data_IF_338960688886
#
_entry.id   IF_338960688886
#
_cell.length_a   1.000
_cell.length_b   1.000
_cell.length_c   1.000
_cell.angle_alpha   90.00
_cell.angle_beta   90.00
_cell.angle_gamma   90.00
#
_symmetry.space_group_name_H-M   'P 1'
#
loop_
_entity.id
_entity.type
_entity.pdbx_description
1 polymer ?
#
# COMPACT_ATOMS: atom_id res chain seq x y z
N UNK A 1 -2.42 33.35 16.30
CA UNK A 1 -1.99 32.13 15.39
C UNK A 1 -0.62 32.47 14.73
N UNK A 2 0.30 33.30 14.50
CA UNK A 2 1.38 33.06 14.14
C UNK A 2 2.16 32.31 15.06
N UNK A 3 2.24 32.68 16.56
CA UNK A 3 3.23 32.52 17.61
C UNK A 3 3.00 31.19 17.89
N UNK A 4 1.65 30.88 17.90
CA UNK A 4 0.99 29.91 18.48
C UNK A 4 1.76 28.43 17.35
N UNK A 5 2.03 28.86 16.42
CA UNK A 5 2.34 28.31 15.07
C UNK A 5 3.79 28.03 14.96
N UNK A 6 4.37 28.96 15.40
CA UNK A 6 5.93 28.58 15.82
C UNK A 6 7.02 28.05 16.93
N UNK A 7 5.94 28.32 17.97
CA UNK A 7 5.88 27.28 19.01
C UNK A 7 5.20 25.63 18.70
N UNK A 8 4.66 25.39 18.02
CA UNK A 8 3.89 24.06 17.21
C UNK A 8 5.40 23.48 17.04
N UNK A 9 5.80 24.09 15.58
CA UNK A 9 6.70 23.63 14.83
C UNK A 9 8.19 23.70 15.56
N UNK A 10 8.35 24.63 16.52
CA UNK A 10 9.81 24.12 17.58
C UNK A 10 9.40 23.32 18.75
N UNK A 11 8.32 22.78 18.86
CA UNK A 11 7.81 21.77 19.80
C UNK A 11 8.42 20.38 18.57
N UNK A 12 8.10 20.35 17.39
CA UNK A 12 7.91 19.31 16.55
C UNK A 12 9.75 18.94 16.49
N UNK A 13 10.05 20.23 16.30
CA UNK A 13 11.63 20.12 16.22
C UNK A 13 12.78 21.24 16.99
N UNK A 14 12.68 20.42 18.09
CA UNK A 14 13.62 20.84 19.38
C UNK A 14 14.66 20.81 18.92
N UNK A 15 16.23 20.68 18.00
CA UNK A 15 16.60 20.29 17.68
C UNK A 15 17.02 21.60 16.52
N UNK A 16 16.01 22.53 15.85
CA UNK A 16 16.52 23.93 15.75
C UNK A 16 16.46 24.79 17.21
N UNK A 17 17.49 25.46 17.24
CA UNK A 17 18.46 26.40 18.15
C UNK A 17 17.19 27.59 18.37
N UNK A 18 16.10 27.98 17.65
CA UNK A 18 15.68 28.75 17.29
C UNK A 18 14.32 28.54 16.81
N UNK A 19 13.22 29.21 16.93
CA UNK A 19 11.87 29.14 16.71
C UNK A 19 11.74 29.41 14.99
N UNK A 20 11.41 28.44 14.04
CA UNK A 20 11.34 29.06 12.85
C UNK A 20 10.29 30.28 12.41
N UNK A 21 10.81 31.04 11.49
CA UNK A 21 10.24 32.23 11.67
C UNK A 21 8.94 31.62 10.60
N UNK A 22 7.66 32.42 10.66
CA UNK A 22 6.83 32.18 9.98
C UNK A 22 5.79 33.42 9.09
N UNK A 23 6.03 33.98 8.17
CA UNK A 23 5.79 35.40 7.53
C UNK A 23 4.31 35.11 6.70
N UNK A 24 3.51 35.89 6.99
CA UNK A 24 2.13 36.23 6.14
C UNK A 24 2.41 36.37 4.91
N UNK A 25 2.49 36.26 3.71
CA UNK A 25 2.61 36.98 2.64
C UNK A 25 1.96 38.31 2.62
N UNK A 26 0.63 38.73 3.29
CA UNK A 26 -0.24 39.92 3.48
C UNK A 26 0.83 40.94 4.15
N UNK A 27 1.70 39.99 4.63
CA UNK A 27 2.58 41.26 5.81
C UNK A 27 3.85 41.88 4.92
N UNK A 28 4.00 41.54 3.64
CA UNK A 28 5.27 41.70 2.81
C UNK A 28 5.05 43.36 2.29
N UNK A 29 3.49 43.63 2.00
CA UNK A 29 2.84 44.97 1.33
C UNK A 29 3.87 44.77 -0.49
N UNK A 30 4.24 45.82 -0.75
CA UNK A 30 5.13 45.61 -2.22
C UNK A 30 5.84 44.65 -2.32
N UNK A 31 6.64 44.24 -1.06
CA UNK A 31 7.67 43.20 -1.37
C UNK A 31 6.99 41.71 -1.49
N UNK A 32 5.75 41.35 -1.58
CA UNK A 32 4.82 40.44 -1.72
C UNK A 32 4.90 39.55 -3.32
N UNK A 33 5.50 38.29 -3.10
CA UNK A 33 5.49 37.40 -4.23
C UNK A 33 4.26 37.15 -4.76
N UNK A 34 4.01 36.94 -5.72
CA UNK A 34 2.69 36.74 -6.56
C UNK A 34 2.73 35.06 -6.80
N UNK A 35 1.96 34.78 -5.17
CA UNK A 35 1.77 33.31 -4.42
C UNK A 35 0.86 32.42 -5.25
N UNK A 36 -0.16 33.05 -6.32
CA UNK A 36 -1.46 32.55 -6.60
C UNK A 36 -1.33 31.23 -6.69
N UNK A 37 -0.33 30.07 -6.79
CA UNK A 37 -0.05 28.73 -7.30
C UNK A 37 0.47 28.41 -5.92
N UNK A 38 0.98 28.95 -4.98
CA UNK A 38 1.18 27.56 -3.82
C UNK A 38 0.66 28.28 -2.17
N UNK A 39 0.44 27.42 -1.27
CA UNK A 39 0.10 27.72 -0.14
C UNK A 39 1.16 28.21 0.84
N UNK A 40 2.36 27.24 0.62
CA UNK A 40 3.70 27.55 1.63
C UNK A 40 4.95 27.84 0.37
N UNK A 41 5.74 28.46 1.25
CA UNK A 41 7.28 27.77 0.62
C UNK A 41 8.30 28.22 1.65
N UNK A 42 9.25 27.73 1.04
CA UNK A 42 11.10 27.78 2.07
C UNK A 42 11.95 27.93 1.53
N UNK A 43 12.55 28.55 1.74
CA UNK A 43 14.38 28.77 0.99
C UNK A 43 15.54 28.91 2.33
N UNK A 44 16.71 28.45 2.19
CA UNK A 44 17.49 28.58 3.24
C UNK A 44 17.91 29.76 3.56
N UNK A 45 17.31 31.42 2.51
CA UNK A 45 18.00 32.49 2.41
C UNK A 45 16.84 33.26 3.18
N UNK A 46 15.35 33.02 2.91
CA UNK A 46 14.55 33.40 3.62
C UNK A 46 14.18 34.38 4.77
N UNK A 47 14.90 33.73 5.71
CA UNK A 47 15.30 34.42 6.93
C UNK A 47 15.60 35.58 6.99
N UNK A 48 17.20 35.60 6.32
CA UNK A 48 17.92 36.85 5.80
C UNK A 48 17.50 38.12 5.03
N UNK A 49 16.38 37.46 3.49
CA UNK A 49 15.61 38.38 2.94
C UNK A 49 14.43 39.08 3.69
N UNK A 50 13.86 38.43 4.19
CA UNK A 50 12.62 39.15 5.11
C UNK A 50 13.02 39.68 6.29
N UNK A 51 14.52 39.74 6.67
CA UNK A 51 14.93 40.32 8.16
C UNK A 51 14.04 41.81 8.63
N UNK A 52 13.66 42.29 7.91
CA UNK A 52 12.76 43.62 8.15
C UNK A 52 11.71 43.35 8.21
N UNK A 53 11.06 42.40 7.70
CA UNK A 53 9.84 41.88 8.16
C UNK A 53 9.36 41.31 8.89
N UNK A 54 10.63 40.22 9.81
CA UNK A 54 10.72 39.79 11.22
C UNK A 54 10.59 40.33 11.92
N UNK A 55 11.80 42.04 11.72
CA UNK A 55 11.60 43.11 12.27
C UNK A 55 12.19 42.74 13.88
N UNK A 56 11.61 43.13 15.15
CA UNK A 56 12.01 42.62 16.42
C UNK A 56 12.26 41.25 16.83
N UNK A 57 11.73 40.47 16.05
CA UNK A 57 11.58 39.02 16.36
C UNK A 57 13.16 38.31 16.17
N UNK A 58 13.73 38.85 14.87
CA UNK A 58 14.69 38.32 14.31
C UNK A 58 16.11 37.83 15.72
N UNK A 59 16.68 37.33 15.48
CA UNK A 59 17.81 36.95 16.82
C UNK A 59 18.75 35.89 15.97
N UNK A 60 18.69 36.23 14.49
CA UNK A 60 19.27 35.56 13.49
C UNK A 60 19.29 33.74 13.98
N UNK A 61 20.03 33.23 12.80
CA UNK A 61 20.73 31.85 12.58
C UNK A 61 18.85 30.90 12.29
N UNK A 62 17.86 31.61 12.46
CA UNK A 62 16.23 30.89 12.44
C UNK A 62 16.15 30.85 11.20
N UNK A 63 15.39 29.20 10.51
CA UNK A 63 15.20 29.00 9.17
C UNK A 63 13.55 30.02 9.45
N UNK A 64 13.36 30.33 7.97
CA UNK A 64 12.25 31.00 7.99
C UNK A 64 11.25 30.45 6.64
N UNK A 65 10.14 30.36 6.79
CA UNK A 65 9.11 30.13 6.07
C UNK A 65 7.93 31.40 5.67
N UNK A 66 7.75 31.29 4.28
CA UNK A 66 6.32 32.25 3.63
C UNK A 66 4.99 31.65 3.40
N UNK A 67 3.73 31.93 4.50
CA UNK A 67 2.81 31.14 4.02
C UNK A 67 1.72 32.48 3.25
N UNK A 68 0.70 31.78 2.62
CA UNK A 68 -0.11 32.81 1.50
C UNK A 68 -1.34 32.75 2.15
N UNK A 69 -1.73 33.63 3.26
CA UNK A 69 -2.77 33.58 4.10
C UNK A 69 -4.24 33.38 3.22
N UNK A 70 -4.15 34.10 2.60
CA UNK A 70 -5.10 34.35 1.48
C UNK A 70 -5.44 33.11 0.88
N UNK A 71 -4.49 32.32 -0.27
CA UNK A 71 -5.02 31.16 -0.43
C UNK A 71 -4.88 30.04 0.48
N UNK A 72 -4.67 30.21 1.88
CA UNK A 72 -4.70 29.04 2.64
C UNK A 72 -6.41 29.86 3.39
N UNK A 73 -6.76 30.35 3.25
CA UNK A 73 -8.25 30.73 3.52
C UNK A 73 -8.89 30.36 2.82
N UNK A 74 -8.87 31.22 1.57
CA UNK A 74 -9.53 30.16 0.59
C UNK A 74 -9.76 28.71 0.79
N UNK A 75 -8.88 27.54 0.47
CA UNK A 75 -8.56 26.43 0.98
C UNK A 75 -8.97 26.00 1.97
N UNK A 76 -9.05 26.35 2.67
CA UNK A 76 -9.39 26.01 4.43
C UNK A 76 -11.13 26.03 4.01
N UNK A 77 -11.90 27.51 3.45
CA UNK A 77 -13.37 27.43 3.35
C UNK A 77 -13.58 26.68 2.01
N UNK A 78 -13.02 26.41 1.45
CA UNK A 78 -13.44 24.95 0.38
C UNK A 78 -13.86 23.81 0.98
N UNK A 79 -12.75 23.37 1.97
CA UNK A 79 -12.86 22.30 2.73
C UNK A 79 -13.69 21.99 4.02
N UNK A 80 -14.07 23.07 4.21
CA UNK A 80 -15.18 23.16 5.84
C UNK A 80 -14.06 22.99 6.71
N UNK A 81 -12.97 23.98 6.61
CA UNK A 81 -11.65 23.74 8.00
C UNK A 81 -11.46 24.78 8.29
N UNK A 82 -11.07 24.94 9.73
CA UNK A 82 -10.33 26.29 10.78
C UNK A 82 -9.09 26.48 9.41
N UNK A 83 -9.05 27.70 9.60
CA UNK A 83 -8.37 28.51 8.53
C UNK A 83 -6.66 28.53 9.81
N UNK A 84 -6.75 28.21 10.73
CA UNK A 84 -5.79 27.90 11.83
C UNK A 84 -5.17 26.36 11.48
N UNK A 85 -6.22 25.43 11.57
CA UNK A 85 -5.49 23.89 10.89
C UNK A 85 -5.40 24.04 10.01
N UNK A 86 -5.64 24.77 8.82
CA UNK A 86 -4.76 24.68 7.64
C UNK A 86 -3.29 25.21 7.25
N UNK A 87 -3.38 26.10 8.12
CA UNK A 87 -2.04 27.14 7.90
C UNK A 87 -0.88 26.24 9.16
N UNK A 88 -1.32 25.38 9.90
CA UNK A 88 -0.75 24.41 11.04
C UNK A 88 -0.07 23.36 9.74
N UNK A 89 -0.91 22.59 9.38
CA UNK A 89 -1.09 21.40 8.61
C UNK A 89 0.34 21.64 7.18
N UNK A 90 0.08 23.24 6.66
CA UNK A 90 0.79 23.90 5.60
C UNK A 90 2.61 23.82 6.30
N UNK A 91 2.62 24.86 7.19
CA UNK A 91 3.66 25.05 8.03
C UNK A 91 4.28 23.78 8.60
N UNK A 92 3.74 22.25 8.87
CA UNK A 92 4.32 21.52 8.82
C UNK A 92 4.95 20.98 7.76
N UNK A 93 4.59 20.82 6.62
CA UNK A 93 4.86 20.66 5.40
C UNK A 93 6.32 21.42 5.30
N UNK A 94 5.86 22.93 5.02
CA UNK A 94 7.62 23.65 5.05
C UNK A 94 8.49 23.29 6.17
N UNK A 95 8.08 22.93 7.10
CA UNK A 95 8.81 22.52 8.21
C UNK A 95 10.17 21.14 8.06
N UNK A 96 9.22 20.54 6.65
CA UNK A 96 9.71 19.41 6.16
C UNK A 96 11.02 19.49 5.55
N UNK A 97 10.46 20.80 4.66
CA UNK A 97 11.42 21.14 3.61
C UNK A 97 12.79 22.10 4.25
N UNK A 98 12.29 22.60 5.65
CA UNK A 98 13.57 22.99 6.69
C UNK A 98 14.33 21.99 6.89
N UNK A 99 13.85 20.58 7.53
CA UNK A 99 15.04 19.96 7.85
C UNK A 99 15.13 18.82 6.84
N UNK A 100 15.31 19.00 5.12
CA UNK A 100 15.74 18.68 4.71
C UNK A 100 17.07 19.43 4.41
N UNK A 101 17.48 20.34 4.47
CA UNK A 101 18.40 21.17 4.11
C UNK A 101 19.29 20.98 5.13
N UNK A 102 20.97 21.05 4.52
CA UNK A 102 21.99 20.59 5.93
C UNK A 102 21.89 22.13 7.02
N UNK A 103 22.10 21.41 8.25
CA UNK A 103 22.19 21.97 9.44
C UNK A 103 23.25 22.00 9.87
N UNK A 104 24.05 22.73 10.59
CA UNK A 104 23.15 23.97 10.97
C UNK A 104 23.42 24.91 9.58
N UNK A 105 22.07 25.56 9.56
CA UNK A 105 22.11 26.76 8.48
C UNK A 105 22.94 27.87 8.69
N UNK A 106 24.56 27.25 8.33
CA UNK A 106 25.86 28.39 8.79
C UNK A 106 25.65 29.97 7.95
N UNK A 107 24.97 30.57 9.12
CA UNK A 107 25.04 32.12 9.03
C UNK A 107 25.90 33.03 7.96
N UNK A 108 27.28 32.23 7.79
CA UNK A 108 27.95 33.44 7.31
C UNK A 108 28.04 33.45 6.20
N UNK A 109 27.31 33.20 5.23
CA UNK A 109 26.88 33.75 3.43
C UNK A 109 25.90 34.61 3.73
N UNK A 110 24.78 34.58 4.37
CA UNK A 110 23.83 35.58 3.60
C UNK A 110 24.29 36.97 5.09
N UNK A 111 24.96 36.65 6.32
CA UNK A 111 25.11 38.08 7.23
C UNK A 111 26.02 39.14 6.52
N UNK A 112 26.98 38.42 5.27
CA UNK A 112 27.68 39.70 4.89
C UNK A 112 27.18 40.32 3.21
N UNK A 113 25.98 39.99 2.80
CA UNK A 113 25.54 40.34 1.52
C UNK A 113 25.12 41.80 1.71
N UNK A 114 25.26 43.13 0.86
CA UNK A 114 25.36 44.36 0.54
C UNK A 114 23.30 44.43 0.86
N UNK A 115 22.92 44.96 0.78
CA UNK A 115 21.56 45.57 1.27
C UNK A 115 20.54 45.43 -0.18
N UNK A 116 21.71 45.67 -1.05
CA UNK A 116 21.70 45.73 -2.95
C UNK A 116 21.41 44.46 -3.51
N UNK A 117 22.22 43.15 -2.93
CA UNK A 117 21.75 42.04 -3.34
C UNK A 117 20.47 41.11 -2.79
N UNK A 118 20.60 41.53 -1.26
CA UNK A 118 19.10 41.04 -1.00
C UNK A 118 17.72 41.52 -1.47
N UNK A 119 18.10 43.12 -2.33
CA UNK A 119 16.76 43.53 -3.05
C UNK A 119 16.63 42.88 -4.11
N UNK A 120 18.05 42.54 -4.91
CA UNK A 120 17.95 41.67 -5.94
C UNK A 120 17.83 40.15 -6.27
N UNK A 121 17.95 39.42 -5.00
CA UNK A 121 17.38 38.35 -4.83
C UNK A 121 15.79 38.18 -3.92
N UNK A 122 15.52 39.04 -3.81
CA UNK A 122 14.03 39.21 -3.15
C UNK A 122 13.15 38.95 -4.65
N UNK A 123 13.88 40.07 -5.75
CA UNK A 123 12.82 40.14 -6.68
C UNK A 123 13.17 39.09 -7.53
N UNK A 124 14.33 38.13 -7.67
CA UNK A 124 14.70 36.82 -8.07
C UNK A 124 13.59 35.66 -7.68
N UNK A 125 13.37 35.94 -6.18
CA UNK A 125 12.76 35.26 -5.51
C UNK A 125 11.09 35.15 -5.92
N UNK A 126 10.85 36.39 -6.17
CA UNK A 126 9.05 36.33 -7.00
C UNK A 126 9.26 36.23 -8.20
N UNK A 127 9.98 36.36 -9.11
CA UNK A 127 9.93 36.08 -10.62
C UNK A 127 10.24 34.39 -10.49
N UNK A 128 11.09 33.84 -9.61
CA UNK A 128 11.39 32.32 -9.46
C UNK A 128 9.78 31.51 -9.28
N UNK A 129 9.27 32.07 -7.99
CA UNK A 129 7.87 31.66 -7.69
C UNK A 129 6.83 31.74 -8.31
N UNK A 130 6.79 32.91 -9.53
CA UNK A 130 5.63 32.98 -10.65
C UNK A 130 6.63 31.88 -11.82
N UNK A 131 8.04 31.99 -12.18
CA UNK A 131 7.93 31.33 -13.35
C UNK A 131 8.03 29.97 -13.08
N UNK A 132 8.30 29.14 -12.15
CA UNK A 132 8.38 27.96 -11.26
C UNK A 132 7.27 26.77 -12.20
N UNK A 133 6.27 27.59 -12.87
CA UNK A 133 5.18 26.84 -13.98
C UNK A 133 5.78 26.32 -15.22
N UNK A 134 6.27 27.44 -16.05
CA UNK A 134 6.52 27.37 -17.15
C UNK A 134 7.70 26.86 -17.64
N UNK A 135 8.65 26.78 -17.49
CA UNK A 135 10.38 26.56 -18.36
C UNK A 135 11.10 25.73 -18.29
N UNK A 136 11.29 24.99 -17.02
CA UNK A 136 12.23 23.97 -16.71
C UNK A 136 11.52 22.51 -15.91
N UNK A 137 10.72 22.75 -15.38
CA UNK A 137 9.87 21.73 -14.31
C UNK A 137 9.21 20.62 -15.08
N UNK A 138 9.03 20.80 -16.62
CA UNK A 138 8.25 19.52 -17.08
C UNK A 138 9.66 18.30 -17.66
N UNK A 139 10.65 18.27 -17.31
CA UNK A 139 12.12 17.77 -17.16
C UNK A 139 12.57 16.53 -15.84
N UNK A 140 11.76 17.38 -14.53
CA UNK A 140 12.08 17.02 -13.82
C UNK A 140 10.83 15.96 -13.47
N UNK A 141 10.91 14.78 -12.29
CA UNK A 141 10.08 14.39 -11.89
C UNK A 141 9.26 15.16 -10.82
N UNK A 142 7.91 14.66 -10.79
CA UNK A 142 7.56 15.00 -10.39
C UNK A 142 7.17 15.19 -8.71
N UNK A 143 7.83 14.46 -8.20
CA UNK A 143 8.12 14.64 -6.66
C UNK A 143 9.80 15.05 -6.11
N UNK A 144 10.13 16.20 -7.31
CA UNK A 144 11.13 16.88 -7.16
C UNK A 144 11.20 17.69 -6.25
N UNK A 145 12.40 17.73 -5.27
CA UNK A 145 11.90 18.48 -3.87
C UNK A 145 11.08 17.69 -2.83
N UNK A 146 10.26 16.78 -3.38
CA UNK A 146 9.96 16.43 -2.48
C UNK A 146 10.08 14.41 -2.09
N UNK A 147 11.06 14.21 -2.16
CA UNK A 147 11.75 13.05 -2.18
C UNK A 147 11.35 11.88 -1.23
N UNK A 148 12.22 10.85 -1.67
CA UNK A 148 12.04 9.94 -0.44
C UNK A 148 12.92 10.23 1.36
N UNK A 149 13.51 10.74 1.05
CA UNK A 149 13.74 11.53 2.79
C UNK A 149 13.29 12.89 3.26
N UNK A 150 12.65 13.80 2.63
CA UNK A 150 11.44 14.54 2.53
C UNK A 150 9.86 13.78 3.41
N UNK A 151 9.55 12.94 2.48
CA UNK A 151 8.48 11.98 2.74
C UNK A 151 8.74 11.16 4.43
N UNK A 152 9.78 10.95 4.15
CA UNK A 152 10.22 10.31 5.73
C UNK A 152 10.23 11.45 6.55
N UNK A 153 11.00 12.27 6.57
CA UNK A 153 11.12 13.62 7.59
C UNK A 153 9.22 14.20 7.83
N UNK A 154 8.33 14.54 6.87
CA UNK A 154 7.03 14.98 7.40
C UNK A 154 6.68 13.51 7.82
N UNK A 155 6.94 12.44 7.67
CA UNK A 155 6.13 10.98 8.01
C UNK A 155 6.35 11.22 9.84
N UNK A 156 7.64 11.46 10.06
CA UNK A 156 8.03 11.53 11.70
C UNK A 156 7.16 12.88 11.94
N UNK A 157 7.46 14.19 11.47
CA UNK A 157 6.32 15.38 11.70
C UNK A 157 5.02 15.22 12.37
N UNK A 158 4.83 14.40 11.32
CA UNK A 158 3.02 13.62 11.73
C UNK A 158 2.84 13.09 13.02
N UNK A 159 3.72 12.34 13.07
CA UNK A 159 3.51 11.83 14.18
C UNK A 159 3.79 11.99 15.93
N UNK A 160 5.00 13.20 15.29
CA UNK A 160 5.24 14.27 16.30
C UNK A 160 4.28 14.75 17.13
N UNK A 161 3.50 15.14 15.62
CA UNK A 161 2.30 16.33 16.12
C UNK A 161 0.94 15.97 16.67
N UNK A 162 0.70 14.19 16.57
CA UNK A 162 -0.60 13.56 16.95
C UNK A 162 0.31 13.24 18.30
N UNK A 163 1.65 13.13 18.88
CA UNK A 163 1.94 12.44 20.48
C UNK A 163 1.44 13.74 21.17
N UNK A 164 1.89 15.11 20.44
CA UNK A 164 2.27 16.68 21.39
C UNK A 164 0.70 16.83 21.33
N UNK A 165 -0.57 16.41 20.85
CA UNK A 165 -1.78 17.20 21.21
C UNK A 165 -1.22 18.42 20.06
N UNK A 166 -0.42 18.36 18.97
CA UNK A 166 -0.87 19.47 17.92
C UNK A 166 -1.40 18.63 16.63
N UNK A 167 -3.09 19.58 16.54
CA UNK A 167 -3.84 18.74 14.89
C UNK A 167 -3.26 18.87 14.20
N UNK A 168 -3.54 18.03 12.97
CA UNK A 168 -2.54 17.92 12.06
C UNK A 168 -3.91 16.76 10.92
N UNK A 169 -3.57 17.38 9.44
CA UNK A 169 -4.32 16.56 8.24
C UNK A 169 -2.96 16.37 7.90
N UNK A 170 -2.53 14.62 8.01
CA UNK A 170 -1.41 14.36 6.85
C UNK A 170 -1.87 14.61 5.46
N UNK A 171 -3.14 14.43 5.02
CA UNK A 171 -3.85 14.58 3.61
C UNK A 171 -3.09 16.06 3.05
N UNK A 172 -2.93 16.90 3.93
CA UNK A 172 -3.18 18.58 3.49
C UNK A 172 -1.02 18.62 3.74
N UNK A 173 -0.79 17.78 4.39
CA UNK A 173 0.87 18.16 5.18
C UNK A 173 1.75 17.44 3.76
N UNK A 174 1.25 16.38 3.25
CA UNK A 174 1.72 15.90 2.12
C UNK A 174 0.64 15.20 1.03
N UNK A 175 0.22 16.27 0.16
CA UNK A 175 -1.01 15.54 -0.67
C UNK A 175 -0.62 14.48 -1.83
N UNK A 176 0.21 13.33 -1.85
CA UNK A 176 0.50 12.61 -2.91
C UNK A 176 0.45 12.87 -4.31
N UNK A 177 -0.96 13.04 -4.61
CA UNK A 177 -1.92 13.07 -5.90
C UNK A 177 -1.25 14.09 -5.94
N UNK A 178 -0.85 15.38 -5.98
CA UNK A 178 -0.20 16.38 -6.58
C UNK A 178 0.91 15.87 -6.89
N UNK A 179 1.69 15.15 -6.30
CA UNK A 179 3.04 14.86 -7.05
C UNK A 179 3.02 13.55 -7.62
N UNK A 180 1.55 12.98 -7.92
CA UNK A 180 1.15 11.81 -9.08
C UNK A 180 1.62 10.61 -8.00
N UNK A 181 2.17 10.60 -6.99
CA UNK A 181 2.32 9.27 -6.60
C UNK A 181 1.02 8.66 -5.74
N UNK A 182 1.28 7.00 -6.56
CA UNK A 182 -0.40 6.45 -6.03
C UNK A 182 -0.24 6.18 -4.80
N UNK A 183 0.56 6.03 -3.90
CA UNK A 183 0.68 5.53 -2.35
C UNK A 183 -0.39 6.65 -1.71
N UNK A 184 -1.17 6.04 -0.79
CA UNK A 184 -1.84 7.15 -0.10
C UNK A 184 -0.36 7.87 1.23
N UNK A 185 -0.54 9.11 1.69
CA UNK A 185 -0.18 9.31 2.97
C UNK A 185 0.44 8.25 4.38
N UNK A 186 -1.11 7.79 4.19
CA UNK A 186 -1.48 6.61 5.20
C UNK A 186 -0.69 5.07 5.12
N UNK A 187 -0.36 5.06 4.11
CA UNK A 187 0.40 3.76 3.14
C UNK A 187 2.10 4.22 3.75
N UNK A 188 2.53 5.36 3.65
CA UNK A 188 3.86 6.01 4.02
C UNK A 188 4.26 5.93 5.63
N UNK A 189 3.11 6.49 6.10
CA UNK A 189 2.93 6.57 7.68
C UNK A 189 3.12 5.49 8.41
N UNK A 190 2.15 3.96 7.46
CA UNK A 190 2.11 2.72 7.91
C UNK A 190 3.74 2.14 7.76
N UNK A 191 4.23 2.38 6.56
CA UNK A 191 5.70 1.89 6.60
C UNK A 191 6.83 2.59 7.40
N UNK A 192 6.11 3.58 8.01
CA UNK A 192 7.47 4.68 9.14
C UNK A 192 7.15 4.06 10.56
N UNK A 193 5.94 4.00 10.60
CA UNK A 193 5.07 3.72 12.13
C UNK A 193 6.29 3.18 13.49
N UNK A 194 7.24 2.02 13.32
CA UNK A 194 7.97 1.42 14.13
C UNK A 194 9.17 2.59 14.11
N UNK A 195 9.58 3.14 12.71
CA UNK A 195 10.75 4.05 13.25
C UNK A 195 10.52 5.32 13.62
N UNK A 196 9.53 5.82 13.12
CA UNK A 196 8.56 7.52 13.60
C UNK A 196 8.44 7.19 15.34
N UNK A 197 7.92 6.18 15.84
CA UNK A 197 7.95 5.85 17.10
C UNK A 197 8.95 5.60 17.94
N UNK A 198 9.89 4.47 17.10
CA UNK A 198 11.39 4.53 18.21
C UNK A 198 12.10 6.12 18.26
N UNK A 199 12.12 6.90 17.05
CA UNK A 199 12.76 7.64 17.25
C UNK A 199 12.32 8.92 16.98
N UNK A 200 11.29 9.08 17.62
CA UNK A 200 10.51 10.29 17.91
C UNK A 200 11.36 11.44 18.97
N UNK A 201 12.16 10.88 19.90
CA UNK A 201 12.72 12.29 20.87
C UNK A 201 14.26 11.89 19.63
N UNK A 202 14.61 11.66 18.49
CA UNK A 202 16.08 11.82 18.07
C UNK A 202 16.08 13.47 16.79
N UNK A 203 17.42 13.47 17.44
CA UNK A 203 17.24 15.01 15.74
C UNK A 203 17.25 14.24 14.71
N UNK A 204 16.69 15.26 13.81
CA UNK A 204 16.04 14.93 12.18
C UNK A 204 17.55 14.86 11.88
N UNK A 205 18.39 15.13 12.31
CA UNK A 205 20.01 14.64 11.84
C UNK A 205 20.27 13.33 12.08
N UNK A 206 20.26 12.71 13.09
CA UNK A 206 20.36 11.44 13.47
C UNK A 206 19.20 10.57 12.69
N UNK A 207 18.16 10.97 12.59
CA UNK A 207 16.85 10.13 11.88
C UNK A 207 17.46 9.64 9.95
N UNK A 208 18.05 11.31 9.57
CA UNK A 208 18.63 10.75 8.32
C UNK A 208 19.76 9.81 7.96
N UNK A 209 20.42 9.97 9.26
CA UNK A 209 21.90 9.40 9.16
C UNK A 209 21.55 7.81 8.80
N UNK A 210 20.22 7.06 9.52
CA UNK A 210 20.17 6.34 9.69
C UNK A 210 19.05 5.46 8.41
N UNK A 211 19.82 4.33 7.63
CA UNK A 211 18.84 3.86 6.62
C UNK A 211 17.58 3.58 6.95
N UNK A 212 16.34 4.22 5.60
CA UNK A 212 15.46 4.14 6.04
C UNK A 212 14.61 2.36 6.10
N UNK A 213 13.58 2.19 7.25
CA UNK A 213 12.72 1.03 6.90
C UNK A 213 13.06 0.21 5.45
N UNK A 214 13.05 -0.92 5.48
CA UNK A 214 13.05 -1.75 4.23
C UNK A 214 11.42 -1.46 3.55
N UNK A 215 10.93 -1.23 4.39
CA UNK A 215 9.10 -1.79 3.74
C UNK A 215 9.13 -0.15 3.57
N UNK A 216 9.20 0.67 3.69
CA UNK A 216 9.49 1.92 3.31
C UNK A 216 10.25 2.49 2.25
N UNK A 217 11.28 2.07 1.68
CA UNK A 217 11.98 1.70 0.69
C UNK A 217 11.82 1.16 -0.56
N UNK A 218 10.62 -0.06 -0.10
CA UNK A 218 10.12 -0.54 -1.38
C UNK A 218 9.41 -0.02 -1.67
N UNK A 219 7.95 -0.14 -0.74
CA UNK A 219 6.84 1.48 -1.08
C UNK A 219 7.27 2.38 -1.96
N UNK A 220 8.42 3.48 -1.69
CA UNK A 220 9.08 4.25 -2.12
C UNK A 220 9.48 3.86 -3.97
N UNK A 221 9.90 2.84 -3.98
CA UNK A 221 10.71 2.21 -5.27
C UNK A 221 9.44 2.11 -6.23
N UNK A 222 7.90 1.57 -5.56
CA UNK A 222 7.31 0.86 -6.43
C UNK A 222 6.36 2.14 -7.05
N UNK A 223 6.16 2.99 -5.72
CA UNK A 223 5.47 4.66 -6.74
C UNK A 223 6.03 4.81 -7.32
N UNK A 224 7.22 5.48 -7.49
CA UNK A 224 8.26 6.06 -8.36
C UNK A 224 8.10 5.27 -9.63
N UNK A 225 8.00 3.69 -9.21
CA UNK A 225 8.20 3.22 -10.56
C UNK A 225 6.98 3.16 -11.72
N UNK A 226 5.73 3.26 -10.68
CA UNK A 226 4.65 2.89 -11.37
C UNK A 226 4.56 4.73 -11.98
N UNK A 227 4.62 5.75 -11.45
CA UNK A 227 4.55 7.46 -11.99
C UNK A 227 5.20 7.39 -13.20
N UNK A 228 6.89 6.89 -13.32
CA UNK A 228 7.30 6.96 -14.07
C UNK A 228 7.19 6.06 -15.40
N UNK A 229 6.10 5.27 -15.23
CA UNK A 229 5.55 4.20 -16.24
C UNK A 229 4.63 4.92 -16.92
N UNK A 230 3.48 5.64 -15.73
CA UNK A 230 2.49 6.73 -16.34
C UNK A 230 2.67 7.46 -17.28
N UNK A 231 3.80 8.23 -16.58
CA UNK A 231 4.22 9.88 -17.42
C UNK A 231 4.88 9.10 -18.75
N UNK A 232 5.47 8.07 -18.97
CA UNK A 232 6.00 7.68 -20.55
C UNK A 232 5.10 7.11 -21.17
N UNK A 233 4.02 6.37 -20.78
CA UNK A 233 3.04 6.08 -21.28
C UNK A 233 1.83 7.22 -21.69
N UNK A 234 1.47 8.58 -21.16
CA UNK A 234 1.14 9.80 -21.71
C UNK A 234 2.00 10.04 -22.58
N UNK A 235 3.43 10.78 -22.94
CA UNK A 235 4.25 11.29 -23.05
C UNK A 235 4.02 10.78 -24.76
N UNK A 236 3.96 8.90 -24.87
CA UNK A 236 3.82 8.08 -25.96
C UNK A 236 2.79 8.68 -26.90
N UNK A 237 1.60 8.76 -25.68
CA UNK A 237 0.14 8.90 -26.27
C UNK A 237 -0.11 10.34 -26.85
N UNK A 238 0.49 10.99 -26.82
CA UNK A 238 0.53 12.46 -26.93
C UNK A 238 1.52 13.02 -28.18
N UNK A 239 2.64 11.96 -28.13
CA UNK A 239 3.49 12.14 -28.89
C UNK A 239 2.73 11.32 -30.42
N UNK A 240 2.16 9.91 -30.39
CA UNK A 240 1.78 9.61 -31.12
C UNK A 240 0.45 10.67 -31.59
N UNK A 241 -0.46 10.61 -30.45
CA UNK A 241 -1.24 11.98 -31.47
C UNK A 241 -1.08 13.51 -32.11
N UNK A 242 0.39 13.49 -31.60
CA UNK A 242 0.94 14.72 -32.51
C UNK A 242 1.83 14.46 -34.28
N UNK A 243 2.12 13.16 -33.52
CA UNK A 243 2.72 12.45 -35.02
C UNK A 243 1.14 12.12 -36.48
N UNK A 244 0.12 11.60 -36.07
CA UNK A 244 -1.27 11.51 -36.45
C UNK A 244 -1.79 13.10 -36.64
N UNK A 245 -1.58 13.72 -36.68
CA UNK A 245 -2.28 15.25 -36.79
C UNK A 245 -1.30 15.96 -37.80
N UNK A 246 0.15 15.77 -37.92
CA UNK A 246 0.93 16.25 -38.65
C UNK A 246 1.19 15.40 -40.16
N UNK A 247 0.88 14.09 -39.67
CA UNK A 247 0.38 13.13 -40.69
C UNK A 247 -0.92 13.94 -41.66
N UNK A 248 -1.83 14.30 -41.03
CA UNK A 248 -3.32 14.90 -41.81
C UNK A 248 -3.00 16.31 -42.11
N UNK A 249 -2.21 16.84 -41.96
CA UNK A 249 -1.54 18.26 -42.08
C UNK A 249 -0.66 18.33 -43.39
N UNK A 250 -0.27 17.04 -43.86
CA UNK A 250 0.28 17.07 -45.01
C UNK A 250 -0.46 16.49 -46.17
N UNK A 251 -1.72 15.61 -45.60
CA UNK A 251 -2.88 15.11 -46.68
C UNK A 251 -3.89 15.91 -47.56
N UNK A 252 -3.35 16.80 -48.48
CA UNK A 252 -4.43 17.74 -49.19
C UNK A 252 -4.27 17.84 -50.53
N UNK A 253 -2.70 17.46 -51.10
CA UNK A 253 -2.42 17.38 -52.38
C UNK A 253 -1.96 16.13 -53.07
N UNK A 254 -1.72 14.99 -52.51
CA UNK A 254 -1.21 14.13 -52.26
C UNK A 254 -2.60 12.59 -52.28
N UNK A 255 -3.53 13.31 -51.61
CA UNK A 255 -3.99 12.55 -51.86
C UNK A 255 -5.39 11.94 -51.99
N UNK A 256 -5.49 12.14 -53.26
CA UNK A 256 -6.51 11.87 -54.37
C UNK A 256 -5.98 10.77 -54.94
N UNK A 257 -4.75 11.40 -55.57
CA UNK A 257 -3.84 10.11 -56.40
C UNK A 257 -3.81 8.26 -55.15
N UNK A 258 -3.31 8.81 -54.34
CA UNK A 258 -3.11 7.61 -52.67
C UNK A 258 -4.33 7.37 -52.84
N UNK A 259 -5.47 7.95 -52.78
CA UNK A 259 -7.14 7.13 -52.38
C UNK A 259 -7.57 6.29 -53.39
N UNK A 260 -7.07 6.02 -54.74
CA UNK A 260 -7.26 5.98 -55.81
C UNK A 260 -6.35 4.47 -55.93
N UNK A 261 -5.12 4.80 -55.35
CA UNK A 261 -4.32 3.57 -55.07
C UNK A 261 -4.89 2.80 -53.88
N UNK A 262 -4.88 3.33 -52.79
CA UNK A 262 -5.69 2.68 -51.65
C UNK A 262 -7.00 1.67 -51.65
N UNK A 263 -7.79 2.17 -53.03
CA UNK A 263 -9.35 1.35 -52.98
C UNK A 263 -8.65 0.10 -54.19
N UNK A 264 -7.60 0.50 -54.89
CA UNK A 264 -6.91 -0.88 -55.70
C UNK A 264 -6.51 -1.69 -54.54
N UNK A 265 -5.95 -1.47 -53.77
CA UNK A 265 -4.91 -2.33 -52.78
C UNK A 265 -5.89 -2.95 -51.97
N UNK A 266 -7.45 -2.70 -51.88
CA UNK A 266 -8.44 -2.89 -50.93
C UNK A 266 -8.82 -3.83 -51.51
N UNK A 267 -9.74 -3.47 -52.94
CA UNK A 267 -10.51 -4.23 -53.63
C UNK A 267 -9.49 -6.23 -54.06
N UNK A 268 -8.31 -5.68 -54.39
CA UNK A 268 -7.17 -7.04 -54.35
C UNK A 268 -7.10 -7.44 -53.28
N UNK A 269 -6.74 -7.00 -52.09
CA UNK A 269 -6.76 -8.04 -50.98
C UNK A 269 -7.94 -8.86 -50.12
N UNK A 270 -9.07 -7.94 -50.95
CA UNK A 270 -10.82 -8.78 -50.65
C UNK A 270 -10.52 -9.96 -51.88
N UNK A 271 -10.04 -10.01 -53.06
CA UNK A 271 -9.96 -10.97 -53.66
C UNK A 271 -11.14 -10.46 -54.59
N UNK A 272 -11.51 -9.10 -54.70
CA UNK A 272 -12.37 -8.78 -56.08
C UNK A 272 -11.34 -8.64 -57.38
N UNK A 273 -12.47 -8.98 -58.56
CA UNK A 273 -11.38 -8.99 -59.28
C UNK A 273 -11.45 -7.50 -60.18
N UNK A 274 -10.11 -6.71 -60.21
CA UNK A 274 -9.70 -5.58 -60.51
C UNK A 274 -9.62 -5.67 -62.12
N UNK A 275 -9.55 -4.48 -62.76
CA UNK A 275 -9.66 -4.38 -64.25
C UNK A 275 -8.15 -3.95 -64.28
N UNK A 276 -7.74 -4.42 -65.52
CA UNK A 276 -6.24 -4.26 -64.95
C UNK A 276 -5.63 -3.11 -65.94
N UNK A 277 -6.13 -2.54 -66.69
CA UNK A 277 -6.19 -1.19 -67.59
C UNK A 277 -6.11 0.18 -66.52
N UNK A 278 -7.07 -0.19 -65.81
CA UNK A 278 -7.26 0.59 -64.66
C UNK A 278 -6.57 0.59 -63.70
N UNK A 279 -6.16 -0.52 -62.90
CA UNK A 279 -4.77 -0.75 -62.20
C UNK A 279 -3.74 -0.19 -62.30
N UNK A 280 -3.33 -0.36 -64.09
CA UNK A 280 -1.56 -0.12 -64.61
C UNK A 280 -1.94 1.62 -64.29
N UNK A 281 -2.69 2.16 -64.91
CA UNK A 281 -3.41 4.06 -64.53
C UNK A 281 -3.15 4.12 -63.27
N UNK A 282 -3.83 3.66 -62.39
CA UNK A 282 -3.42 3.65 -61.28
C UNK A 282 -1.96 3.64 -60.50
N UNK A 283 -1.42 2.78 -61.06
CA UNK A 283 0.05 2.34 -60.43
C UNK A 283 1.50 3.30 -61.36
N UNK A 284 0.63 3.59 -62.23
CA UNK A 284 1.84 5.01 -63.09
C UNK A 284 1.60 6.02 -62.08
N UNK A 285 0.59 6.60 -62.13
CA UNK A 285 -0.18 7.97 -61.66
C UNK A 285 0.63 7.54 -60.04
N UNK A 286 0.61 6.91 -59.39
CA UNK A 286 1.85 6.95 -58.13
C UNK A 286 3.06 6.15 -58.26
N UNK A 287 3.09 6.16 -59.10
CA UNK A 287 5.31 5.62 -59.24
C UNK A 287 5.21 4.07 -58.51
N UNK A 288 3.89 3.31 -58.58
CA UNK A 288 4.01 1.99 -58.05
C UNK A 288 4.51 1.02 -58.83
N UNK A 289 4.80 -0.49 -58.09
CA UNK A 289 5.08 -1.36 -59.29
C UNK A 289 4.04 -2.62 -58.97
N UNK A 290 3.80 -3.90 -59.79
CA UNK A 290 2.92 -5.09 -59.12
C UNK A 290 2.96 -5.37 -57.70
N UNK A 291 4.73 -5.73 -57.60
CA UNK A 291 5.01 -6.05 -56.64
C UNK A 291 4.61 -5.83 -55.12
N UNK A 292 4.62 -4.00 -55.39
CA UNK A 292 4.75 -3.26 -54.34
C UNK A 292 3.11 -3.40 -53.96
N UNK A 293 2.10 -3.51 -55.43
CA UNK A 293 0.18 -3.38 -54.75
C UNK A 293 0.62 -4.63 -54.10
N UNK A 294 0.72 -5.83 -54.73
CA UNK A 294 0.56 -7.10 -53.99
C UNK A 294 1.19 -7.19 -52.46
N UNK A 295 2.17 -6.68 -52.45
CA UNK A 295 2.95 -6.70 -51.09
C UNK A 295 2.00 -5.88 -49.57
N UNK A 296 1.36 -4.53 -50.63
CA UNK A 296 0.29 -4.14 -49.75
C UNK A 296 -0.95 -4.65 -49.44
N UNK A 297 -1.49 -5.30 -50.49
CA UNK A 297 -2.78 -5.98 -50.46
C UNK A 297 -2.40 -7.21 -49.36
N UNK A 298 -1.09 -7.94 -49.22
CA UNK A 298 -0.93 -8.64 -47.94
C UNK A 298 -1.30 -7.97 -46.95
N UNK A 299 -0.53 -6.95 -46.36
CA UNK A 299 -0.73 -6.18 -45.52
C UNK A 299 -2.18 -5.80 -45.43
N UNK A 300 -2.95 -5.40 -46.10
CA UNK A 300 -4.19 -4.91 -46.07
C UNK A 300 -5.41 -6.03 -45.30
N UNK A 301 -4.83 -7.24 -46.34
CA UNK A 301 -5.41 -8.60 -45.60
C UNK A 301 -5.21 -8.90 -44.25
N UNK A 302 -4.04 -8.99 -43.84
CA UNK A 302 -3.53 -9.18 -42.52
C UNK A 302 -4.37 -8.07 -41.22
N UNK A 303 -4.47 -6.80 -41.99
CA UNK A 303 -5.56 -5.52 -41.71
C UNK A 303 -6.49 -5.74 -41.39
N UNK A 304 -7.36 -6.21 -42.37
CA UNK A 304 -8.85 -6.88 -42.09
C UNK A 304 -8.85 -8.19 -41.26
N UNK A 305 -8.04 -8.76 -40.98
CA UNK A 305 -8.07 -9.96 -40.17
C UNK A 305 -7.78 -9.71 -38.93
N UNK A 306 -6.95 -8.41 -38.67
CA UNK A 306 -6.93 -7.75 -37.23
C UNK A 306 -8.13 -7.22 -36.68
N UNK A 307 -8.63 -6.36 -37.68
CA UNK A 307 -9.87 -5.56 -37.38
C UNK A 307 -11.16 -6.27 -37.46
N UNK A 308 -11.13 -7.66 -38.06
CA UNK A 308 -11.73 -8.50 -37.66
C UNK A 308 -11.56 -8.82 -35.98
N UNK A 309 -10.73 -9.50 -35.62
CA UNK A 309 -10.52 -9.72 -34.07
C UNK A 309 -10.62 -8.42 -33.11
N UNK A 310 -10.61 -7.34 -33.43
CA UNK A 310 -11.08 -6.14 -32.50
C UNK A 310 -12.61 -5.75 -32.89
N UNK A 311 -13.18 -5.89 -33.84
CA UNK A 311 -14.63 -6.58 -33.27
C UNK A 311 -15.39 -7.64 -32.87
N UNK A 312 -14.48 -8.63 -32.08
CA UNK A 312 -14.88 -9.28 -31.39
C UNK A 312 -15.22 -8.76 -29.62
N UNK A 313 -13.79 -7.46 -29.55
CA UNK A 313 -13.80 -6.78 -28.27
C UNK A 313 -14.55 -6.37 -27.72
N UNK A 314 -15.80 -6.04 -28.18
CA UNK A 314 -17.48 -5.89 -27.70
C UNK A 314 -18.24 -6.66 -26.76
N UNK A 315 -17.79 -7.93 -27.13
CA UNK A 315 -18.62 -9.31 -27.15
C UNK A 315 -17.59 -9.75 -26.00
N UNK A 316 -16.63 -9.70 -25.89
CA UNK A 316 -15.44 -10.04 -25.17
C UNK A 316 -15.77 -9.27 -23.49
N UNK A 317 -15.60 -8.15 -23.88
CA UNK A 317 -16.21 -6.88 -23.04
C UNK A 317 -17.27 -7.44 -21.95
N UNK A 318 -18.68 -7.20 -22.77
CA UNK A 318 -19.74 -8.08 -22.08
C UNK A 318 -19.65 -9.20 -21.68
N UNK A 319 -18.55 -10.14 -21.65
CA UNK A 319 -18.72 -11.00 -21.33
C UNK A 319 -17.93 -11.11 -19.93
N UNK A 320 -16.98 -10.18 -20.32
CA UNK A 320 -16.30 -10.11 -18.43
C UNK A 320 -16.83 -9.36 -17.77
N UNK A 321 -17.75 -8.49 -17.99
CA UNK A 321 -18.47 -7.59 -17.17
C UNK A 321 -19.94 -8.97 -16.62
N UNK A 322 -20.90 -9.50 -17.28
CA UNK A 322 -21.20 -10.67 -17.32
C UNK A 322 -20.68 -11.63 -16.21
N UNK A 323 -19.47 -12.11 -16.24
CA UNK A 323 -18.53 -12.49 -15.13
C UNK A 323 -18.39 -11.92 -14.04
N UNK A 324 -18.07 -10.32 -14.04
CA UNK A 324 -17.78 -10.01 -12.58
C UNK A 324 -19.01 -9.96 -12.41
N UNK A 325 -20.58 -9.30 -12.86
CA UNK A 325 -21.67 -9.63 -12.26
C UNK A 325 -21.85 -10.76 -11.18
N UNK A 326 -21.47 -12.36 -12.42
CA UNK A 326 -21.79 -13.37 -11.29
C UNK A 326 -20.55 -13.85 -10.34
N UNK A 327 -19.74 -13.59 -10.13
CA UNK A 327 -18.57 -12.72 -8.70
C UNK A 327 -19.00 -12.16 -7.71
N UNK A 328 -19.46 -10.84 -8.24
CA UNK A 328 -20.22 -10.23 -7.38
C UNK A 328 -21.37 -10.29 -6.50
N UNK A 329 -22.36 -11.49 -7.20
CA UNK A 329 -23.60 -11.57 -6.87
C UNK A 329 -22.80 -13.25 -5.50
N UNK A 330 -22.08 -14.26 -6.12
CA UNK A 330 -21.42 -15.04 -4.94
C UNK A 330 -20.92 -14.18 -3.90
N UNK A 331 -20.13 -13.11 -4.19
CA UNK A 331 -19.44 -12.96 -2.72
C UNK A 331 -20.64 -12.17 -1.68
N UNK A 332 -21.64 -11.79 -2.04
CA UNK A 332 -22.81 -10.94 -1.48
C UNK A 332 -23.48 -12.39 -0.85
N UNK A 333 -23.39 -13.36 -1.41
CA UNK A 333 -24.19 -14.67 -0.61
C UNK A 333 -23.19 -15.19 0.26
N UNK A 334 -21.78 -15.22 0.35
CA UNK A 334 -20.63 -15.63 1.00
C UNK A 334 -20.64 -14.25 2.30
N UNK A 335 -20.84 -13.28 2.10
CA UNK A 335 -20.97 -12.20 3.59
C UNK A 335 -21.92 -12.50 3.94
N UNK A 336 -23.07 -12.41 3.50
CA UNK A 336 -24.59 -13.29 4.55
C UNK A 336 -24.62 -14.27 5.38
N UNK A 337 -23.49 -15.63 4.52
CA UNK A 337 -23.29 -17.06 5.14
C UNK A 337 -22.06 -16.37 6.38
N UNK A 338 -21.18 -15.63 6.21
CA UNK A 338 -20.40 -15.49 7.22
C UNK A 338 -21.35 -14.35 8.74
N UNK A 339 -22.02 -13.53 8.12
CA UNK A 339 -22.97 -12.47 9.27
C UNK A 339 -23.97 -13.60 10.08
N UNK A 340 -24.33 -14.71 9.13
CA UNK A 340 -24.88 -15.89 10.00
C UNK A 340 -24.43 -16.39 11.05
N UNK A 341 -23.46 -17.25 10.65
CA UNK A 341 -22.52 -17.83 11.48
C UNK A 341 -22.09 -17.09 12.53
N UNK A 342 -21.09 -15.55 12.36
CA UNK A 342 -21.13 -14.57 13.08
C UNK A 342 -22.48 -14.64 14.53
N UNK A 343 -23.90 -14.46 13.67
CA UNK A 343 -24.78 -14.35 14.71
C UNK A 343 -25.01 -15.27 15.60
N UNK A 344 -24.71 -16.51 15.04
CA UNK A 344 -25.00 -18.22 15.69
C UNK A 344 -24.14 -18.38 16.83
N UNK A 345 -22.83 -18.20 16.35
CA UNK A 345 -21.83 -18.25 16.70
C UNK A 345 -21.05 -17.71 18.19
N UNK A 346 -21.42 -16.19 17.88
CA UNK A 346 -20.76 -14.99 18.54
C UNK A 346 -21.41 -15.32 20.37
N UNK A 347 -22.69 -15.67 20.21
CA UNK A 347 -23.65 -15.66 21.76
C UNK A 347 -23.05 -17.39 22.49
N UNK A 348 -23.16 -18.20 21.62
CA UNK A 348 -22.65 -19.65 21.94
C UNK A 348 -21.19 -19.85 22.92
N UNK A 349 -20.36 -18.83 21.82
CA UNK A 349 -18.74 -18.77 22.32
C UNK A 349 -19.08 -17.83 23.49
N UNK A 350 -19.79 -16.60 23.95
CA UNK A 350 -19.95 -15.65 25.03
C UNK A 350 -20.40 -16.91 26.10
N UNK A 351 -21.63 -17.30 25.69
CA UNK A 351 -21.96 -18.46 26.89
C UNK A 351 -20.87 -19.75 27.28
N UNK A 352 -20.43 -19.96 26.36
CA UNK A 352 -19.02 -21.14 27.20
C UNK A 352 -18.22 -20.42 27.67
N UNK A 353 -18.11 -19.32 27.08
CA UNK A 353 -16.72 -18.46 28.20
C UNK A 353 -17.38 -18.19 29.53
N UNK A 354 -18.82 -17.53 29.82
CA UNK A 354 -19.26 -17.99 30.73
C UNK A 354 -19.54 -18.94 32.09
N UNK A 355 -19.62 -20.20 31.21
CA UNK A 355 -19.04 -21.63 31.75
C UNK A 355 -18.25 -21.96 31.89
N UNK A 356 -17.25 -21.66 31.44
CA UNK A 356 -15.77 -21.65 31.37
C UNK A 356 -15.18 -21.16 32.73
N UNK A 357 -15.64 -19.83 33.11
CA UNK A 357 -15.39 -19.01 34.17
C UNK A 357 -15.81 -19.60 35.69
N UNK A 358 -17.04 -19.70 35.17
CA UNK A 358 -17.26 -20.29 36.71
C UNK A 358 -16.95 -21.68 36.73
N UNK A 359 -16.52 -22.61 36.34
CA UNK A 359 -15.92 -23.84 36.18
C UNK A 359 -14.44 -23.29 36.94
N UNK A 360 -13.94 -22.61 36.57
CA UNK A 360 -12.59 -21.97 37.41
C UNK A 360 -12.85 -21.38 38.30
N UNK A 361 -13.62 -20.72 38.89
CA UNK A 361 -13.84 -20.19 40.10
C UNK A 361 -14.69 -21.18 41.23
N UNK A 362 -14.98 -22.39 40.36
CA UNK A 362 -15.71 -23.84 41.19
C UNK A 362 -14.09 -24.54 41.56
N UNK A 363 -13.55 -25.08 40.70
CA UNK A 363 -11.81 -24.94 40.76
C UNK A 363 -11.40 -24.76 42.32
N UNK A 364 -11.07 -23.26 42.02
CA UNK A 364 -10.26 -22.13 43.30
C UNK A 364 -11.14 -22.87 44.21
N UNK A 365 -12.12 -22.72 44.53
CA UNK A 365 -13.33 -23.10 45.99
C UNK A 365 -12.70 -24.44 46.38
N UNK A 366 -12.57 -25.61 45.20
CA UNK A 366 -12.28 -26.91 45.98
C UNK A 366 -10.61 -26.81 46.21
N UNK A 367 -10.20 -26.06 45.72
CA UNK A 367 -8.49 -25.86 45.71
C UNK A 367 -8.61 -25.37 47.19
N UNK A 368 -9.30 -24.40 47.39
CA UNK A 368 -9.53 -23.80 49.30
C UNK A 368 -9.91 -25.02 50.30
N UNK A 369 -11.12 -25.83 49.86
CA UNK A 369 -11.42 -26.49 50.96
C UNK A 369 -10.28 -28.04 50.78
N UNK A 370 -9.69 -28.36 49.82
CA UNK A 370 -8.19 -28.73 49.98
C UNK A 370 -7.76 -28.63 51.11
N UNK A 371 -7.11 -27.37 50.93
CA UNK A 371 -5.62 -26.60 51.35
C UNK A 371 -6.58 -26.17 53.28
N UNK A 372 -7.55 -26.17 53.40
CA UNK A 372 -8.24 -26.55 54.90
C UNK A 372 -8.64 -27.82 55.42
N UNK A 373 -8.32 -29.02 54.60
CA UNK A 373 -8.79 -30.21 54.77
C UNK A 373 -7.51 -31.15 56.00
N UNK A 374 -8.46 -30.92 57.60
CA UNK A 374 -7.41 -31.61 58.29
C UNK A 374 -6.62 -32.72 58.40
N UNK A 375 -7.88 -33.28 57.72
CA UNK A 375 -7.05 -34.96 56.98
C UNK A 375 -6.04 -35.06 55.67
N UNK A 376 -4.62 -34.92 56.14
CA UNK A 376 -3.63 -35.09 55.43
C UNK A 376 -3.57 -36.22 54.44
N UNK A 377 -4.16 -37.54 54.52
CA UNK A 377 -4.33 -38.49 54.21
C UNK A 377 -5.25 -38.64 53.19
N UNK A 378 -6.22 -37.97 53.29
CA UNK A 378 -7.39 -37.89 52.11
C UNK A 378 -7.14 -36.93 50.97
N UNK A 379 -6.35 -35.69 51.29
CA UNK A 379 -6.05 -34.90 50.42
C UNK A 379 -4.90 -35.51 49.72
N UNK A 380 -4.02 -36.35 50.04
CA UNK A 380 -3.21 -37.13 49.67
C UNK A 380 -3.86 -37.90 48.55
N UNK A 381 -4.90 -38.90 48.74
CA UNK A 381 -5.51 -39.64 47.62
C UNK A 381 -6.05 -38.91 46.66
N UNK A 382 -6.71 -38.06 47.17
CA UNK A 382 -7.57 -37.00 46.00
C UNK A 382 -5.80 -36.79 45.10
N UNK A 383 -4.80 -35.79 45.55
CA UNK A 383 -4.22 -35.41 44.51
C UNK A 383 -3.90 -36.77 43.72
N UNK A 384 -3.12 -37.89 43.89
CA UNK A 384 -2.73 -39.31 43.28
C UNK A 384 -3.94 -39.39 42.37
N UNK A 385 -5.32 -39.52 42.54
CA UNK A 385 -6.51 -39.54 41.73
C UNK A 385 -6.71 -38.40 40.73
N UNK A 386 -6.21 -37.16 40.94
CA UNK A 386 -6.27 -36.17 40.07
C UNK A 386 -5.00 -36.16 38.96
N UNK A 387 -3.74 -37.04 39.55
CA UNK A 387 -2.50 -37.12 38.81
C UNK A 387 -2.70 -38.10 37.92
N UNK A 388 -3.37 -39.60 38.40
CA UNK A 388 -3.71 -40.68 37.68
C UNK A 388 -5.01 -40.00 36.39
N UNK A 389 -5.72 -38.72 36.44
CA UNK A 389 -6.34 -38.68 35.61
C UNK A 389 -6.21 -37.93 34.68
N UNK A 390 -5.05 -37.19 34.65
CA UNK A 390 -4.14 -35.72 33.91
C UNK A 390 -3.54 -36.85 32.79
N UNK A 391 -2.76 -37.86 33.65
CA UNK A 391 -1.76 -38.98 33.04
C UNK A 391 -2.82 -39.22 31.76
N UNK A 392 -3.87 -40.16 32.19
CA UNK A 392 -4.24 -40.85 30.86
C UNK A 392 -5.12 -39.63 30.27
N UNK A 393 -5.71 -38.18 30.46
CA UNK A 393 -5.96 -37.22 29.19
C UNK A 393 -4.97 -36.67 28.71
N UNK A 394 -3.26 -36.71 29.37
CA UNK A 394 -2.39 -36.32 28.45
C UNK A 394 -1.94 -37.26 27.37
N UNK A 395 -2.44 -38.63 27.73
CA UNK A 395 -1.93 -39.78 26.88
C UNK A 395 -3.26 -40.17 25.81
N UNK A 396 -4.42 -39.60 26.08
CA UNK A 396 -5.22 -39.40 25.08
C UNK A 396 -4.66 -38.67 24.08
N UNK A 397 -4.69 -37.12 24.35
CA UNK A 397 -4.44 -36.20 23.62
C UNK A 397 -3.15 -36.34 22.65
N UNK A 398 -2.13 -37.68 23.52
CA UNK A 398 -1.04 -37.85 22.19
C UNK A 398 -1.70 -38.56 21.35
N UNK A 399 -2.07 -39.54 21.63
CA UNK A 399 -2.93 -40.92 20.52
C UNK A 399 -3.48 -39.79 19.77
N UNK A 400 -4.30 -39.25 19.93
CA UNK A 400 -5.66 -38.31 18.98
C UNK A 400 -4.74 -37.87 17.92
N UNK A 401 -3.49 -36.91 18.45
CA UNK A 401 -2.56 -36.09 17.76
C UNK A 401 -1.93 -36.86 16.52
N UNK A 402 -1.69 -37.60 17.20
CA UNK A 402 -0.67 -39.09 16.53
C UNK A 402 -2.13 -39.59 15.60
N UNK A 403 -3.01 -40.00 15.67
CA UNK A 403 -3.98 -40.55 14.84
C UNK A 403 -4.37 -39.53 14.13
N UNK A 404 -4.80 -38.03 13.70
CA UNK A 404 -4.74 -37.01 13.29
C UNK A 404 -3.61 -36.67 12.07
N UNK A 405 -2.48 -36.67 12.52
CA UNK A 405 -1.27 -37.19 11.69
C UNK A 405 -1.09 -37.98 11.00
N UNK A 406 -1.52 -39.46 11.20
CA UNK A 406 -1.40 -40.18 10.06
C UNK A 406 -2.72 -40.05 9.45
N UNK A 407 -3.88 -39.50 9.29
CA UNK A 407 -4.96 -39.43 8.44
C UNK A 407 -4.85 -37.95 7.58
N UNK A 408 -3.93 -37.16 8.35
CA UNK A 408 -3.28 -36.06 6.94
C UNK A 408 -2.17 -36.90 6.11
N UNK A 409 -0.98 -37.38 7.01
CA UNK A 409 -0.29 -38.58 5.84
C UNK A 409 -1.03 -39.23 4.86
N UNK A 410 -1.86 -39.90 5.50
CA UNK A 410 -2.63 -40.93 4.22
C UNK A 410 -3.22 -39.80 2.85
N UNK A 411 -4.12 -39.11 3.91
CA UNK A 411 -4.79 -38.13 2.73
C UNK A 411 -3.83 -37.78 1.50
N UNK A 412 -2.45 -37.21 1.94
CA UNK A 412 -1.64 -36.19 1.20
C UNK A 412 -1.00 -37.46 0.24
N UNK A 413 -0.77 -38.66 0.61
CA UNK A 413 0.18 -40.21 -0.27
C UNK A 413 -1.44 -40.46 -1.49
N UNK A 414 -2.38 -40.35 -0.89
CA UNK A 414 -3.61 -40.52 -1.78
C UNK A 414 -3.55 -39.48 -3.22
N UNK A 415 -3.49 -37.65 -3.00
CA UNK A 415 -3.44 -36.97 -3.13
C UNK A 415 -1.70 -37.24 -4.40
N UNK A 416 -0.88 -37.20 -4.19
CA UNK A 416 0.23 -37.60 -4.64
C UNK A 416 0.47 -38.66 -5.44
N UNK A 417 -0.31 -39.53 -5.30
CA UNK A 417 -1.20 -40.84 -6.22
C UNK A 417 -1.81 -40.43 -7.08
N UNK A 418 -2.95 -39.06 -6.99
CA UNK A 418 -3.52 -38.86 -7.92
C UNK A 418 -3.07 -38.31 -9.22
N UNK A 419 -1.81 -37.55 -8.42
CA UNK A 419 -1.37 -36.26 -9.51
C UNK A 419 0.23 -37.08 -10.26
N UNK A 420 0.28 -38.09 -10.04
CA UNK A 420 1.68 -38.79 -10.36
C UNK A 420 1.06 -38.94 -11.88
N UNK A 421 -0.11 -39.18 -12.72
CA UNK A 421 -0.06 -39.37 -13.76
C UNK A 421 -0.21 -38.30 -14.88
N UNK A 422 -0.20 -36.84 -14.16
CA UNK A 422 0.23 -35.64 -15.04
C UNK A 422 1.44 -34.99 -14.63
N UNK A 423 2.43 -35.69 -14.04
CA UNK A 423 3.58 -35.21 -14.19
C UNK A 423 4.46 -36.50 -14.80
N UNK A 424 4.40 -37.84 -14.66
CA UNK A 424 5.08 -38.72 -15.44
C UNK A 424 5.27 -38.69 -16.94
N UNK A 425 3.60 -38.20 -17.40
CA UNK A 425 3.03 -38.68 -18.66
C UNK A 425 4.48 -37.24 -19.58
N UNK A 426 5.14 -36.51 -18.96
CA UNK A 426 6.65 -35.67 -19.47
C UNK A 426 7.99 -36.31 -19.62
N UNK A 427 7.93 -37.83 -18.73
CA UNK A 427 9.28 -37.99 -18.85
C UNK A 427 9.38 -39.57 -19.00
N UNK A 428 8.60 -40.61 -19.65
CA UNK A 428 8.73 -41.58 -20.02
C UNK A 428 9.08 -42.89 -18.93
N UNK A 429 8.51 -42.32 -17.95
CA UNK A 429 8.86 -43.35 -16.50
C UNK A 429 8.15 -44.22 -16.72
N UNK A 430 7.79 -45.66 -16.35
CA UNK A 430 6.73 -46.18 -15.80
C UNK A 430 6.44 -45.72 -14.55
N UNK A 431 4.83 -44.61 -14.35
CA UNK A 431 4.28 -44.27 -12.99
C UNK A 431 2.93 -45.23 -12.01
N UNK A 432 3.94 -46.87 -12.55
CA UNK A 432 2.74 -47.33 -11.70
C UNK A 432 3.63 -47.84 -10.66
N UNK A 433 4.87 -48.07 -10.53
CA UNK A 433 5.56 -48.62 -8.94
C UNK A 433 5.25 -47.46 -8.37
N UNK A 434 5.37 -46.24 -8.36
CA UNK A 434 5.21 -45.21 -7.39
C UNK A 434 3.61 -44.70 -6.96
N UNK A 435 3.12 -44.75 -7.78
CA UNK A 435 1.79 -44.74 -8.10
C UNK A 435 1.46 -46.07 -6.53
N UNK A 436 1.57 -47.32 -7.19
CA UNK A 436 1.68 -48.06 -6.27
C UNK A 436 2.29 -48.59 -4.77
N UNK A 437 3.58 -47.47 -4.71
CA UNK A 437 4.21 -47.06 -3.52
C UNK A 437 3.77 -46.13 -2.74
N UNK A 438 2.85 -45.41 -3.08
CA UNK A 438 2.20 -44.24 -2.44
C UNK A 438 1.03 -44.87 -1.70
N UNK A 439 -0.03 -45.66 -2.80
CA UNK A 439 -0.77 -46.01 -2.37
C UNK A 439 -0.74 -46.99 -0.86
N UNK A 440 -0.39 -47.89 -1.17
CA UNK A 440 0.47 -48.57 -0.03
C UNK A 440 0.94 -47.89 1.05
N UNK A 441 1.85 -46.61 1.30
CA UNK A 441 1.90 -46.21 2.49
C UNK A 441 0.91 -45.34 3.31
N UNK A 442 0.11 -45.02 2.06
CA UNK A 442 -1.25 -43.93 2.58
C UNK A 442 -2.13 -45.21 3.57
N UNK A 443 -2.13 -46.22 2.95
CA UNK A 443 -3.22 -48.03 3.26
C UNK A 443 -2.47 -47.66 4.62
N UNK A 444 -1.07 -47.52 4.67
CA UNK A 444 -0.23 -48.45 6.38
C UNK A 444 -0.82 -47.06 6.90
N UNK A 445 -1.01 -45.54 6.78
CA UNK A 445 -1.55 -44.66 7.45
C UNK A 445 -2.50 -44.42 8.17
N UNK A 446 -3.71 -45.00 7.15
CA UNK A 446 -4.86 -44.97 7.50
C UNK A 446 -5.06 -46.46 8.44
N UNK A 447 -4.23 -47.57 8.28
CA UNK A 447 -4.40 -48.76 9.23
C UNK A 447 -3.87 -47.90 10.72
N UNK A 448 -3.36 -47.45 10.54
CA UNK A 448 -2.47 -46.77 11.93
C UNK A 448 -3.32 -45.71 12.38
N UNK A 449 -4.12 -45.11 11.50
CA UNK A 449 -4.96 -43.67 12.34
C UNK A 449 -6.11 -44.46 12.76
N UNK A 450 -6.52 -46.12 12.52
CA UNK A 450 -7.73 -46.44 13.14
C UNK A 450 -7.16 -47.35 14.19
N UNK A 451 -6.42 -48.14 14.30
CA UNK A 451 -5.29 -48.28 15.76
C UNK A 451 -5.24 -47.53 16.26
N UNK A 452 -5.06 -46.28 16.53
CA UNK A 452 -4.60 -45.15 17.57
C UNK A 452 -6.56 -44.96 17.99
N UNK A 453 -6.97 -44.76 16.83
CA UNK A 453 -8.52 -44.34 17.44
C UNK A 453 -9.30 -45.82 18.72
N UNK A 454 -9.05 -46.92 18.30
CA UNK A 454 -9.48 -47.87 18.84
C UNK A 454 -8.42 -47.77 19.92
N UNK A 455 -7.19 -47.21 20.39
CA UNK A 455 -6.71 -47.25 21.58
C UNK A 455 -7.30 -45.98 22.10
N UNK A 456 -7.77 -44.82 21.48
CA UNK A 456 -7.92 -43.88 22.59
C UNK A 456 -9.45 -43.90 22.77
N UNK A 457 -9.89 -45.32 22.07
CA UNK A 457 -11.58 -45.20 22.82
C UNK A 457 -11.32 -46.14 23.91
N UNK A 458 -10.09 -47.15 23.96
CA UNK A 458 -9.60 -47.55 25.19
C UNK A 458 -9.43 -46.58 26.69
N UNK A 459 -8.46 -45.60 26.31
CA UNK A 459 -8.44 -44.63 27.37
C UNK A 459 -9.19 -43.56 27.00
N UNK A 460 -10.33 -43.39 26.59
CA UNK A 460 -11.33 -42.78 27.06
C UNK A 460 -12.07 -43.27 28.62
N UNK A 461 -12.33 -45.05 28.19
CA UNK A 461 -13.01 -46.13 29.31
C UNK A 461 -11.57 -45.90 30.60
N UNK A 462 -11.27 -46.15 30.95
CA UNK A 462 -9.68 -45.60 31.77
C UNK A 462 -10.26 -44.19 32.10
N UNK A 463 -10.38 -43.10 31.35
CA UNK A 463 -10.75 -41.65 31.94
C UNK A 463 -11.96 -41.86 32.71
N UNK A 464 -12.97 -42.61 31.84
CA UNK A 464 -14.40 -42.74 32.79
C UNK A 464 -14.01 -43.18 34.36
N UNK A 465 -13.36 -44.19 33.95
CA UNK A 465 -13.06 -45.06 35.25
C UNK A 465 -12.42 -44.11 37.02
N UNK A 466 -11.33 -43.45 36.16
CA UNK A 466 -10.46 -42.35 36.95
C UNK A 466 -11.46 -41.34 37.26
N UNK A 467 -11.64 -40.60 36.60
CA UNK A 467 -12.90 -39.68 36.42
C UNK A 467 -14.30 -39.59 37.94
N UNK A 468 -14.48 -41.30 38.09
CA UNK A 468 -15.27 -41.59 39.37
C UNK A 468 -14.75 -41.74 40.68
N UNK A 469 -13.07 -42.25 40.66
CA UNK A 469 -12.51 -42.46 41.83
C UNK A 469 -12.14 -41.13 42.23
N UNK A 470 -11.86 -40.37 41.38
CA UNK A 470 -11.58 -38.44 41.54
C UNK A 470 -12.57 -37.63 42.44
N UNK A 471 -14.05 -38.34 41.53
CA UNK A 471 -15.32 -38.07 41.83
C UNK A 471 -15.52 -38.33 43.98
N UNK A 472 -14.98 -39.66 43.81
CA UNK A 472 -15.38 -40.63 45.28
C UNK A 472 -14.16 -39.46 46.75
N UNK A 473 -12.58 -39.62 46.20
CA UNK A 473 -11.96 -38.87 46.77
C UNK A 473 -12.38 -37.60 47.24
N UNK A 474 -12.98 -36.69 46.01
CA UNK A 474 -13.39 -35.29 45.84
C UNK A 474 -14.44 -35.38 47.64
N UNK A 475 -15.49 -36.19 47.13
CA UNK A 475 -16.53 -36.46 48.32
C UNK A 475 -16.04 -36.65 50.09
N UNK A 476 -14.94 -37.52 49.84
CA UNK A 476 -14.85 -37.58 51.46
C UNK A 476 -13.74 -36.61 51.62
N UNK A 477 -13.09 -36.08 50.83
CA UNK A 477 -12.51 -34.35 51.61
C UNK A 477 -13.47 -33.58 51.95
N UNK A 478 -14.85 -33.21 51.09
CA UNK A 478 -15.87 -32.60 51.24
C UNK A 478 -16.53 -32.68 52.34
N UNK A 479 -16.61 -33.90 53.05
CA UNK A 479 -17.52 -34.50 54.13
C UNK A 479 -16.37 -33.94 55.85
N UNK A 480 -15.27 -34.06 55.36
CA UNK A 480 -13.97 -34.08 56.67
C UNK A 480 -14.16 -32.81 56.89
#
# INVERSE_FOLDING_TARGET
>A
MRDEIEIALHRLAPELETRPYVLWASELGADRPDTTCYYGTTREDFSAIYRDSIGERWRGGAPAMLLDDKAIAKAAKARGMMIEQFAIDIAIHELGHVLQLPWPHHEPRFAKFAPELLAEDRASVGAEIVAGLECEERQREPWYQHAADFHRIVGHLIVRAGMLGVPCNPKIILPNGQYTLGAGIGDYLAALADEARIMRHRAFTEIKQRAPPERFVRLWNRDTKRTIYFIQTERERTMIATIERIRQAKTLSDAEKAREYLQLVRDTAAGNEVDPDAAAAILDATGKTVDELDADAAKQSKRLQLHAKLAEMPALAAKREALEAKIGAAQQVLAKAREEHDRVCRPALAELNGVKQTLASKRQICNELLQTCPDAALVAEYRAAVDALNEAHARLRKVREQAAAARTAAFSNKQAAGDLPRVLTSAGWTGDESKASLLATAQRQTDLAEQLEAQATTIEAEIAERAATVAAARAAVEAA
#
